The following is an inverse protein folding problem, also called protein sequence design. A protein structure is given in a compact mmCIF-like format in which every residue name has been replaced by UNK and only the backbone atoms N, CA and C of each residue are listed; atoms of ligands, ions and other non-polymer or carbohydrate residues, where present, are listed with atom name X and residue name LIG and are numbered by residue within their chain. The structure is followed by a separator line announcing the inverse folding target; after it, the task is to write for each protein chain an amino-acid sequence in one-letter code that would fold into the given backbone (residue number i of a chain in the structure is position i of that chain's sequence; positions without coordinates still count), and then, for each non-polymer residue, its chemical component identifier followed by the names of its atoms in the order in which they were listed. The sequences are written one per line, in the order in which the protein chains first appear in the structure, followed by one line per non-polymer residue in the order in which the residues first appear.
data_IF_325132367339
#
_entry.id   IF_325132367339
#
_cell.length_a   1.000
_cell.length_b   1.000
_cell.length_c   1.000
_cell.angle_alpha   90.00
_cell.angle_beta   90.00
_cell.angle_gamma   90.00
#
_symmetry.space_group_name_H-M   'P 1'
#
loop_
_entity.id
_entity.type
_entity.pdbx_description
1 polymer ?
#
# COMPACT_ATOMS: atom_id res chain seq x y z
N UNK A 1 1.33 -16.45 26.13
CA UNK A 1 0.16 -15.50 25.89
C UNK A 1 -0.40 -15.59 24.54
N UNK A 2 -1.62 -15.44 24.69
CA UNK A 2 -2.72 -15.61 23.46
C UNK A 2 -1.50 -15.22 22.02
N UNK A 3 -2.10 -15.58 20.51
CA UNK A 3 -1.56 -14.99 19.43
C UNK A 3 -2.11 -13.44 19.65
N UNK A 4 -3.58 -13.32 19.83
CA UNK A 4 -3.82 -11.82 19.67
C UNK A 4 -3.29 -11.04 20.11
N UNK A 5 -1.66 -11.51 21.34
CA UNK A 5 -0.89 -10.41 21.95
C UNK A 5 0.10 -10.52 21.29
N UNK A 6 0.66 -11.80 20.81
CA UNK A 6 2.20 -11.61 19.97
C UNK A 6 1.93 -11.08 18.76
N UNK A 7 1.30 -11.43 17.94
CA UNK A 7 1.32 -11.17 16.71
C UNK A 7 1.18 -9.35 16.37
N UNK A 8 0.54 -8.79 16.86
CA UNK A 8 0.16 -7.54 17.02
C UNK A 8 1.57 -6.69 17.90
N UNK A 9 1.78 -7.63 18.65
CA UNK A 9 3.07 -6.66 18.99
C UNK A 9 4.28 -6.80 18.56
N UNK A 10 4.20 -8.29 17.82
CA UNK A 10 5.41 -8.33 16.52
C UNK A 10 5.51 -7.67 15.58
N UNK A 11 4.04 -7.34 14.87
CA UNK A 11 3.62 -6.44 13.77
C UNK A 11 4.47 -4.94 14.55
N UNK A 12 4.05 -4.23 15.64
CA UNK A 12 4.32 -3.27 16.07
C UNK A 12 5.88 -2.82 16.18
N UNK A 13 6.38 -3.94 16.32
CA UNK A 13 7.99 -3.56 16.80
C UNK A 13 8.89 -3.73 15.34
N UNK A 14 8.32 -4.77 14.49
CA UNK A 14 8.89 -5.03 13.47
C UNK A 14 9.06 -3.90 12.81
N UNK A 15 7.44 -3.42 12.61
CA UNK A 15 7.24 -2.04 11.99
C UNK A 15 7.74 -0.61 12.57
N UNK A 16 8.04 -0.58 14.03
CA UNK A 16 9.06 0.67 14.37
C UNK A 16 10.24 0.81 14.08
N UNK A 17 11.10 -0.41 13.97
CA UNK A 17 11.93 -0.90 13.20
C UNK A 17 12.19 -0.60 12.30
N UNK A 18 11.68 -0.81 11.16
CA UNK A 18 11.40 -0.40 10.09
C UNK A 18 11.41 1.03 9.60
N UNK A 19 10.32 1.11 9.97
CA UNK A 19 10.39 2.90 9.81
C UNK A 19 11.39 3.49 10.20
N UNK A 20 12.31 3.22 11.78
CA UNK A 20 13.32 3.76 12.26
C UNK A 20 14.16 4.09 10.85
N UNK A 21 14.54 2.77 10.27
CA UNK A 21 15.84 2.31 9.10
C UNK A 21 15.27 3.29 7.86
N UNK A 22 14.11 3.37 7.81
CA UNK A 22 13.85 3.92 6.67
C UNK A 22 14.15 5.52 6.81
N UNK A 23 13.60 6.00 8.11
CA UNK A 23 13.66 7.44 8.09
C UNK A 23 15.68 8.03 8.68
N UNK A 24 16.16 6.98 9.08
CA UNK A 24 17.83 7.13 9.31
C UNK A 24 18.46 7.02 7.54
N UNK A 25 17.84 6.80 6.42
CA UNK A 25 17.93 6.43 5.27
C UNK A 25 17.59 7.75 4.72
N UNK A 26 16.45 8.06 5.07
CA UNK A 26 15.75 9.68 4.49
C UNK A 26 16.60 10.87 5.11
N UNK A 27 17.10 10.78 6.39
CA UNK A 27 17.98 11.74 6.99
C UNK A 27 19.26 12.12 6.21
N UNK A 28 20.12 10.84 5.89
CA UNK A 28 20.97 10.94 5.09
C UNK A 28 20.81 11.26 3.17
N UNK A 29 20.00 10.62 3.06
CA UNK A 29 19.58 11.07 1.35
C UNK A 29 18.33 12.06 0.86
N UNK A 30 17.93 12.87 1.95
CA UNK A 30 16.27 13.36 1.65
C UNK A 30 15.67 13.23 0.73
N UNK A 31 15.22 12.39 0.11
CA UNK A 31 14.20 11.94 -0.49
C UNK A 31 12.83 11.99 0.26
N UNK A 32 12.04 12.17 -0.85
CA UNK A 32 10.32 13.10 -0.64
C UNK A 32 9.75 11.26 -0.16
N UNK A 33 10.01 10.66 -1.01
CA UNK A 33 8.75 9.28 -0.47
C UNK A 33 9.38 8.27 0.79
N UNK A 34 10.83 8.24 0.52
CA UNK A 34 11.40 7.96 2.41
C UNK A 34 11.04 8.28 3.07
N UNK A 35 10.75 9.71 3.21
CA UNK A 35 9.82 10.52 4.82
C UNK A 35 7.93 9.86 4.45
N UNK A 36 7.83 9.81 3.07
CA UNK A 36 6.10 10.08 3.54
C UNK A 36 5.94 7.97 3.93
N UNK A 37 6.69 6.71 3.08
CA UNK A 37 7.17 5.34 3.61
C UNK A 37 7.42 5.69 5.43
N UNK A 38 8.32 6.50 5.68
CA UNK A 38 8.68 6.38 6.94
C UNK A 38 6.90 6.83 7.82
N UNK A 39 6.59 7.64 7.61
CA UNK A 39 5.16 7.92 7.89
C UNK A 39 4.34 7.27 7.74
N UNK A 40 4.21 6.31 7.26
CA UNK A 40 3.14 5.24 6.56
C UNK A 40 3.36 3.92 8.23
N UNK A 41 5.09 3.78 7.96
CA UNK A 41 5.48 2.59 8.91
C UNK A 41 5.15 3.27 10.24
N UNK A 42 5.22 3.93 10.47
CA UNK A 42 5.03 4.64 11.93
C UNK A 42 3.55 4.31 11.92
N UNK A 43 2.57 4.87 11.36
CA UNK A 43 1.13 4.71 11.14
C UNK A 43 1.19 3.34 11.52
N UNK A 44 1.79 2.40 10.74
CA UNK A 44 1.39 0.68 10.99
C UNK A 44 1.75 0.17 12.20
N UNK A 45 3.26 1.07 12.88
CA UNK A 45 3.61 0.81 14.17
C UNK A 45 2.62 0.38 15.20
N UNK A 46 1.83 2.20 15.30
CA UNK A 46 0.94 2.41 15.91
C UNK A 46 -0.49 1.36 15.90
N UNK A 47 -1.23 1.38 14.49
CA UNK A 47 -2.01 0.68 14.25
C UNK A 47 -1.82 -0.79 15.31
N UNK A 48 -1.01 -1.37 14.80
CA UNK A 48 -0.66 -3.11 15.64
C UNK A 48 0.03 -3.14 17.26
N UNK A 49 0.17 -1.48 17.93
CA UNK A 49 0.87 -1.03 19.29
C UNK A 49 -0.65 -1.18 19.35
N UNK A 50 -2.04 -0.38 19.32
CA UNK A 50 -2.82 -0.07 19.89
C UNK A 50 -4.08 -1.54 19.96
N UNK A 51 -3.56 -2.56 18.84
CA UNK A 51 -4.15 -3.91 18.63
C UNK A 51 -3.70 -4.84 19.85
N UNK A 52 -2.18 -4.97 20.10
CA UNK A 52 -1.04 -4.85 21.10
C UNK A 52 -1.95 -4.42 22.56
N UNK A 53 -1.88 -3.09 22.38
CA UNK A 53 -2.40 -2.74 24.19
C UNK A 53 -3.45 -3.34 24.67
N UNK A 54 -4.78 -3.24 23.58
CA UNK A 54 -5.68 -3.76 23.50
C UNK A 54 -5.98 -5.30 24.29
N UNK A 55 -5.55 -5.98 23.16
CA UNK A 55 -5.56 -7.57 23.52
C UNK A 55 -4.94 -8.25 24.77
N UNK A 56 -3.80 -7.40 25.11
CA UNK A 56 -3.19 -7.47 26.24
C UNK A 56 -3.54 -6.62 27.93
N UNK A 57 -4.07 -5.66 27.89
CA UNK A 57 -4.83 -4.85 28.57
C UNK A 57 -5.76 -4.37 28.78
N UNK A 58 -6.72 -4.96 27.64
CA UNK A 58 -8.38 -4.28 27.63
C UNK A 58 -8.18 -3.08 26.66
N UNK A 59 -9.62 -3.21 25.92
CA UNK A 59 -9.90 -2.18 24.92
C UNK A 59 -10.08 -1.13 25.78
N UNK A 60 -10.69 0.07 25.55
CA UNK A 60 -11.09 1.24 25.77
C UNK A 60 -11.56 2.20 24.49
N UNK A 61 -12.32 2.99 24.46
CA UNK A 61 -12.56 3.68 23.89
C UNK A 61 -11.68 4.51 23.01
N UNK A 62 -10.86 5.87 23.38
CA UNK A 62 -9.33 6.38 22.20
C UNK A 62 -8.51 5.61 22.51
N UNK A 63 -8.38 3.96 22.47
CA UNK A 63 -7.79 3.49 21.85
C UNK A 63 -8.26 2.37 20.12
N UNK A 64 -9.37 2.45 21.17
CA UNK A 64 -10.59 1.86 19.48
C UNK A 64 -10.70 2.65 18.46
N UNK A 65 -10.68 4.02 19.09
CA UNK A 65 -10.72 5.23 18.07
C UNK A 65 -9.56 5.23 17.09
N UNK A 66 -8.56 4.84 17.89
CA UNK A 66 -6.87 5.33 17.48
C UNK A 66 -6.52 4.22 16.64
N UNK A 67 -7.02 3.01 16.95
CA UNK A 67 -6.81 1.84 16.16
C UNK A 67 -7.53 1.84 15.12
N UNK A 68 -9.36 2.03 14.87
CA UNK A 68 -9.62 2.19 14.07
C UNK A 68 -9.18 3.56 12.83
N UNK A 69 -8.61 4.69 13.37
CA UNK A 69 -8.40 5.65 12.37
C UNK A 69 -7.04 5.50 11.80
N UNK A 70 -6.22 4.93 12.36
CA UNK A 70 -4.70 5.09 11.97
C UNK A 70 -5.13 3.61 11.20
N UNK A 71 -5.66 2.29 11.54
CA UNK A 71 -5.09 0.79 10.47
C UNK A 71 -6.41 1.34 9.66
N UNK A 72 -7.77 1.80 9.55
CA UNK A 72 -8.75 1.71 8.44
C UNK A 72 -8.21 2.68 7.70
N UNK A 73 -7.78 4.15 8.00
CA UNK A 73 -7.28 4.98 6.89
C UNK A 73 -5.88 5.04 6.70
N UNK A 74 -4.93 5.45 7.58
CA UNK A 74 -3.46 6.17 7.35
C UNK A 74 -2.79 5.28 7.00
N UNK A 75 -2.59 3.82 7.05
CA UNK A 75 -1.52 2.67 7.16
C UNK A 75 -1.26 2.74 5.45
N UNK A 76 -2.48 1.94 4.92
CA UNK A 76 -2.72 1.54 3.27
C UNK A 76 -2.18 3.07 2.39
N UNK A 77 -2.75 4.28 2.80
CA UNK A 77 -3.05 5.03 2.35
C UNK A 77 -1.48 5.87 2.17
N UNK A 78 -0.79 6.05 3.49
CA UNK A 78 0.51 6.69 3.35
C UNK A 78 1.60 5.85 2.78
N UNK A 79 1.56 4.49 2.96
CA UNK A 79 2.53 3.45 2.31
C UNK A 79 2.22 3.75 0.46
N UNK A 80 1.02 3.83 0.24
CA UNK A 80 0.66 3.93 -1.42
C UNK A 80 1.12 5.09 -1.41
N UNK A 81 0.78 6.21 -0.78
CA UNK A 81 1.41 7.98 -1.30
C UNK A 81 2.70 7.91 -1.47
N UNK A 82 3.60 7.24 -0.43
CA UNK A 82 5.27 7.64 -0.68
C UNK A 82 6.27 6.56 -2.58
N UNK A 83 4.97 5.57 -3.23
CA UNK A 83 5.09 5.30 -4.45
C UNK A 83 4.70 5.49 -5.15
N UNK A 84 3.38 7.01 -5.16
CA UNK A 84 3.03 7.72 -5.98
C UNK A 84 4.11 9.10 -5.69
N UNK A 85 4.92 9.55 -4.71
CA UNK A 85 6.03 10.17 -4.62
C UNK A 85 7.29 9.51 -5.46
N UNK A 86 7.12 9.02 -5.21
CA UNK A 86 8.22 7.90 -5.79
C UNK A 86 8.34 7.83 -7.71
N UNK A 87 7.08 7.73 -7.79
CA UNK A 87 7.13 7.40 -9.66
C UNK A 87 6.16 8.42 -10.42
N UNK A 88 6.11 9.47 -9.12
CA UNK A 88 5.27 10.73 -10.07
C UNK A 88 5.47 11.42 -11.15
N UNK A 89 7.05 11.06 -11.67
CA UNK A 89 7.10 11.75 -13.40
C UNK A 89 7.04 10.81 -14.21
N UNK A 90 6.37 9.72 -13.48
CA UNK A 90 6.25 8.40 -14.65
C UNK A 90 4.64 8.53 -15.60
N UNK A 91 4.18 7.77 -15.70
CA UNK A 91 2.78 7.60 -16.44
C UNK A 91 2.21 6.54 -15.43
N UNK A 92 2.86 6.19 -14.04
CA UNK A 92 1.67 5.74 -13.44
C UNK A 92 0.93 6.44 -12.68
N UNK A 93 0.67 7.58 -12.82
CA UNK A 93 -0.59 8.24 -12.46
C UNK A 93 -1.38 8.15 -12.98
N UNK A 94 -1.26 8.00 -14.12
CA UNK A 94 -2.90 6.93 -15.02
C UNK A 94 -3.48 5.53 -14.12
N UNK A 95 -2.55 4.80 -13.61
CA UNK A 95 -2.98 3.46 -13.15
C UNK A 95 -3.39 4.43 -11.68
N UNK A 96 -3.18 5.42 -10.60
CA UNK A 96 -3.25 6.09 -9.48
C UNK A 96 -4.60 6.62 -9.74
N UNK A 97 -4.97 7.30 -10.97
CA UNK A 97 -6.36 7.98 -11.18
C UNK A 97 -7.65 6.98 -11.38
N UNK A 98 -6.70 5.52 -12.04
CA UNK A 98 -8.11 4.51 -12.08
C UNK A 98 -8.16 4.10 -10.67
N UNK A 99 -6.98 4.02 -9.87
CA UNK A 99 -7.49 3.48 -8.53
C UNK A 99 -8.38 4.57 -7.67
N UNK A 100 -8.44 5.34 -8.07
CA UNK A 100 -9.68 6.66 -6.97
C UNK A 100 -10.69 6.10 -7.98
N UNK A 101 -10.87 5.80 -9.37
CA UNK A 101 -12.11 5.33 -10.11
C UNK A 101 -12.57 4.31 -9.13
N UNK A 102 -11.59 3.21 -9.12
CA UNK A 102 -12.11 1.93 -8.15
C UNK A 102 -12.50 2.19 -6.64
N UNK A 103 -11.77 3.65 -6.37
CA UNK A 103 -12.26 3.57 -5.02
C UNK A 103 -13.94 4.26 -4.89
N UNK A 104 -14.71 4.70 -6.03
CA UNK A 104 -15.37 5.35 -6.33
C UNK A 104 -16.49 4.69 -6.26
N UNK A 105 -16.50 3.09 -7.02
CA UNK A 105 -17.03 2.50 -7.49
C UNK A 105 -17.01 1.46 -6.42
N UNK A 106 -16.44 1.23 -5.46
CA UNK A 106 -16.73 0.63 -4.13
C UNK A 106 -17.49 1.15 -3.24
N UNK A 107 -17.35 2.73 -2.83
CA UNK A 107 -18.53 3.34 -2.30
C UNK A 107 -19.95 3.11 -3.29
N UNK A 108 -20.23 3.34 -4.61
CA UNK A 108 -21.44 3.43 -4.99
C UNK A 108 -21.79 1.75 -4.70
N UNK A 109 -20.96 0.53 -4.62
CA UNK A 109 -21.40 -0.78 -4.85
C UNK A 109 -21.86 -1.02 -3.45
N UNK A 110 -21.07 -0.05 -2.17
CA UNK A 110 -21.29 -0.78 -0.95
C UNK A 110 -22.75 0.18 -0.32
N UNK A 111 -22.96 1.27 -0.85
CA UNK A 111 -24.56 2.36 -0.82
C UNK A 111 -25.78 1.61 -0.27
N UNK A 112 -26.19 0.30 -0.47
CA UNK A 112 -27.46 -0.42 -0.37
C UNK A 112 -26.80 -0.86 1.36
N UNK A 113 -25.59 -1.26 1.87
CA UNK A 113 -25.32 -1.41 3.51
C UNK A 113 -25.66 -0.41 4.18
N UNK A 114 -25.96 0.63 3.45
CA UNK A 114 -26.66 1.85 4.34
C UNK A 114 -27.49 2.92 3.90
N UNK A 115 -28.20 2.67 3.84
CA UNK A 115 -29.47 3.66 3.01
C UNK A 115 -29.90 4.92 3.30
N UNK A 116 -29.69 5.15 4.71
CA UNK A 116 -29.75 6.17 5.40
C UNK A 116 -28.99 7.82 4.67
N UNK A 117 -27.81 6.86 4.37
CA UNK A 117 -26.26 8.06 4.60
C UNK A 117 -26.12 8.31 2.86
N UNK A 118 -26.91 8.82 2.10
CA UNK A 118 -26.40 9.32 0.85
C UNK A 118 -26.15 10.40 0.64
N UNK A 119 -26.00 11.11 1.06
CA UNK A 119 -25.53 12.60 1.34
C UNK A 119 -23.59 12.45 0.95
N UNK A 120 -23.12 11.41 2.04
CA UNK A 120 -21.43 11.08 2.55
C UNK A 120 -21.37 10.58 1.11
N UNK A 121 -22.05 9.39 0.76
CA UNK A 121 -21.91 8.46 -0.21
C UNK A 121 -21.69 9.37 -1.63
N UNK A 122 -22.43 10.57 -1.88
CA UNK A 122 -22.72 11.79 -3.10
C UNK A 122 -21.30 12.24 -2.77
N UNK A 123 -21.13 12.89 -1.79
CA UNK A 123 -19.54 13.75 -1.16
C UNK A 123 -18.50 12.67 -1.62
N UNK A 124 -18.38 11.60 -1.78
CA UNK A 124 -16.95 10.76 -1.41
C UNK A 124 -16.75 10.23 -2.50
N UNK A 125 -18.61 9.70 -3.19
CA UNK A 125 -17.95 9.94 -5.16
C UNK A 125 -17.59 11.17 -5.90
N UNK A 126 -18.29 12.33 -5.34
CA UNK A 126 -17.56 13.48 -5.92
C UNK A 126 -16.11 13.75 -5.93
N UNK A 127 -15.61 13.69 -4.64
CA UNK A 127 -14.42 13.36 -4.38
C UNK A 127 -13.50 13.09 -5.37
N UNK A 128 -13.89 11.50 -5.25
CA UNK A 128 -13.25 10.39 -6.03
C UNK A 128 -12.96 10.69 -7.46
N UNK A 129 -14.13 11.16 -7.90
CA UNK A 129 -14.61 11.40 -9.14
C UNK A 129 -13.55 12.25 -9.68
N UNK A 130 -13.22 13.46 -8.91
CA UNK A 130 -12.79 14.99 -9.03
C UNK A 130 -11.14 14.73 -8.94
N UNK A 131 -10.98 13.71 -7.97
CA UNK A 131 -9.23 13.35 -7.77
C UNK A 131 -8.92 12.42 -9.05
N UNK A 132 -9.30 11.62 -9.52
CA UNK A 132 -9.25 11.21 -10.30
C UNK A 132 -9.03 12.15 -11.92
N UNK A 133 -9.65 12.52 -12.04
CA UNK A 133 -9.96 13.88 -13.37
C UNK A 133 -8.24 14.54 -13.08
N UNK A 134 -8.33 15.29 -12.13
CA UNK A 134 -7.16 15.95 -11.52
C UNK A 134 -5.88 15.28 -12.02
N UNK A 135 -5.98 13.91 -11.36
CA UNK A 135 -4.73 13.21 -11.47
C UNK A 135 -4.41 12.56 -12.84
N UNK A 136 -5.49 12.24 -13.62
CA UNK A 136 -5.69 12.09 -15.54
C UNK A 136 -4.91 13.20 -16.08
N UNK A 137 -5.63 14.14 -15.62
CA UNK A 137 -5.07 15.44 -16.55
C UNK A 137 -3.89 15.82 -15.65
N UNK A 138 -3.36 15.69 -14.24
CA UNK A 138 -1.73 15.94 -13.96
C UNK A 138 -1.03 15.15 -14.95
N UNK A 139 -0.93 13.72 -15.20
CA UNK A 139 -0.33 13.05 -15.47
C UNK A 139 0.02 13.26 -17.30
N UNK A 140 -1.08 13.33 -18.02
CA UNK A 140 -0.86 13.97 -19.22
C UNK A 140 -0.13 15.27 -19.24
N UNK A 141 -0.48 16.77 -18.55
CA UNK A 141 0.02 17.57 -19.13
C UNK A 141 1.05 18.19 -18.06
N UNK A 142 0.85 18.11 -17.03
CA UNK A 142 2.10 18.14 -16.12
C UNK A 142 2.34 17.19 -14.81
N UNK A 143 2.81 16.11 -15.22
CA UNK A 143 3.29 14.78 -14.21
C UNK A 143 3.86 15.10 -12.86
N UNK A 144 4.77 16.31 -12.82
CA UNK A 144 5.38 17.02 -11.53
C UNK A 144 4.07 17.23 -10.41
N UNK A 145 3.01 17.61 -10.99
CA UNK A 145 1.24 17.76 -10.29
C UNK A 145 1.31 16.40 -9.31
N UNK A 146 1.45 15.46 -10.04
CA UNK A 146 0.58 14.06 -9.84
C UNK A 146 0.95 13.91 -8.29
N UNK A 147 2.24 14.22 -7.96
CA UNK A 147 2.31 13.53 -6.01
C UNK A 147 1.57 14.92 -5.24
N UNK A 148 1.71 16.18 -5.51
CA UNK A 148 1.38 17.18 -4.62
C UNK A 148 -0.13 16.92 -4.83
N UNK A 149 -1.05 16.74 -5.89
CA UNK A 149 -2.50 16.63 -5.79
C UNK A 149 -2.90 15.05 -4.87
N UNK A 150 -2.06 14.03 -5.23
CA UNK A 150 -2.67 13.01 -4.08
C UNK A 150 -2.28 13.47 -2.90
N UNK A 151 -1.36 13.75 -2.55
CA UNK A 151 -0.84 14.81 -0.66
C UNK A 151 -1.85 15.69 -0.36
N UNK A 152 -2.51 16.50 -1.24
CA UNK A 152 -3.23 17.20 -0.77
C UNK A 152 -4.50 16.57 -0.41
N UNK A 153 -4.83 15.82 -1.53
CA UNK A 153 -6.16 14.46 -1.08
C UNK A 153 -6.36 13.98 -0.12
N UNK A 154 -5.29 13.15 0.20
CA UNK A 154 -4.79 12.64 1.51
C UNK A 154 -5.01 13.00 2.87
N UNK A 155 -4.25 14.28 3.04
CA UNK A 155 -4.26 15.24 3.91
C UNK A 155 -5.45 15.90 4.41
N UNK A 156 -6.08 15.65 3.77
CA UNK A 156 -7.26 16.85 3.49
C UNK A 156 -8.54 15.62 4.12
N UNK A 157 -8.98 14.10 2.98
CA UNK A 157 -9.05 13.17 3.67
C UNK A 157 -8.79 12.81 5.07
N UNK A 158 -7.76 12.88 5.70
CA UNK A 158 -6.95 12.32 6.80
C UNK A 158 -7.87 13.37 7.47
N UNK A 159 -7.88 14.90 7.36
CA UNK A 159 -8.39 15.41 8.39
C UNK A 159 -9.41 15.21 8.77
N UNK A 160 -10.38 15.10 8.10
CA UNK A 160 -12.26 14.71 7.75
C UNK A 160 -11.98 13.60 8.73
N UNK A 161 -11.54 12.26 7.92
CA UNK A 161 -11.31 11.39 8.70
C UNK A 161 -11.21 11.06 10.43
N UNK A 162 -10.21 12.12 10.49
CA UNK A 162 -10.02 12.16 12.12
C UNK A 162 -11.09 12.68 12.92
N UNK A 163 -11.68 13.66 11.94
CA UNK A 163 -12.83 14.99 13.33
C UNK A 163 -13.95 13.73 12.80
N UNK A 164 -13.76 13.24 11.36
CA UNK A 164 -15.44 12.09 11.72
C UNK A 164 -15.18 11.19 12.94
N UNK A 165 -13.95 10.12 13.21
CA UNK A 165 -13.76 9.14 13.80
C UNK A 165 -13.42 9.97 15.27
N UNK A 166 -13.02 10.89 15.34
CA UNK A 166 -12.87 11.49 17.54
C UNK A 166 -14.50 12.01 17.51
N UNK A 167 -15.23 12.69 16.48
CA UNK A 167 -16.38 13.21 16.82
C UNK A 167 -17.58 12.01 17.16
N UNK A 168 -17.09 11.18 16.36
CA UNK A 168 -18.81 9.83 16.28
C UNK A 168 -19.18 9.51 17.80
N UNK A 169 -20.80 9.17 17.33
CA UNK A 169 -21.01 8.94 18.70
C UNK A 169 -20.86 6.89 18.62
N UNK A 170 -20.06 6.54 19.03
CA UNK A 170 -20.03 4.74 18.97
C UNK A 170 -21.15 3.99 20.14
N UNK A 171 -21.55 3.02 19.08
CA UNK A 171 -22.87 2.59 19.86
C UNK A 171 -22.09 1.44 21.19
N UNK A 172 -21.48 1.07 20.88
CA UNK A 172 -20.33 0.80 22.06
C UNK A 172 -18.91 1.27 22.17
N UNK A 173 -18.24 1.02 23.67
CA UNK A 173 -16.75 2.44 23.78
C UNK A 173 -15.88 1.13 22.75
N UNK A 174 -16.26 -0.41 22.60
CA UNK A 174 -15.26 -0.60 21.00
C UNK A 174 -16.10 -2.05 20.66
N UNK A 175 -15.51 -2.52 19.82
CA UNK A 175 -16.59 -4.11 19.36
C UNK A 175 -15.31 -5.14 18.98
N UNK A 176 -15.43 -5.84 19.39
CA UNK A 176 -14.39 -7.04 19.06
C UNK A 176 -15.23 -8.53 18.53
N UNK A 177 -14.88 -8.99 17.42
CA UNK A 177 -15.28 -10.45 16.84
C UNK A 177 -15.59 -11.49 18.63
N UNK A 178 -16.33 -11.86 19.25
CA UNK A 178 -16.86 -12.50 19.92
C UNK A 178 -16.27 -14.00 19.85
N UNK A 179 -16.26 -14.56 19.18
CA UNK A 179 -14.99 -15.40 18.27
C UNK A 179 -13.30 -15.73 18.87
N UNK A 180 -12.92 -14.44 18.05
CA UNK A 180 -11.46 -14.40 17.84
C UNK A 180 -11.33 -13.53 19.02
N UNK A 181 -11.82 -12.56 19.09
CA UNK A 181 -11.26 -11.40 20.14
C UNK A 181 -10.63 -9.97 19.47
N UNK A 182 -10.83 -10.45 17.75
CA UNK A 182 -9.94 -8.96 17.04
C UNK A 182 -10.92 -8.41 17.04
N UNK A 183 -10.23 -6.79 17.10
CA UNK A 183 -10.81 -5.66 17.04
C UNK A 183 -11.81 -5.57 15.74
N UNK A 184 -13.22 -5.09 15.48
CA UNK A 184 -14.08 -5.00 14.00
C UNK A 184 -14.41 -3.70 14.20
N UNK A 185 -14.98 -3.29 13.07
CA UNK A 185 -15.16 -1.78 12.73
C UNK A 185 -16.25 -1.50 13.55
N UNK A 186 -17.40 -2.08 14.27
CA UNK A 186 -18.76 -2.35 13.80
C UNK A 186 -19.63 -1.51 15.04
N UNK A 187 -18.42 -0.91 15.89
CA UNK A 187 -19.28 0.23 17.02
C UNK A 187 -18.91 1.69 16.18
N UNK A 188 -18.15 1.85 15.36
CA UNK A 188 -18.08 2.82 14.15
C UNK A 188 -19.37 3.31 13.23
N UNK A 189 -20.08 4.30 13.01
CA UNK A 189 -21.20 4.83 12.75
C UNK A 189 -20.40 4.21 10.94
N UNK A 190 -21.76 3.82 10.31
CA UNK A 190 -21.94 3.35 8.50
C UNK A 190 -21.02 4.36 7.65
N UNK A 191 -21.57 5.58 7.92
CA UNK A 191 -21.26 6.80 7.53
C UNK A 191 -19.37 7.38 7.03
N UNK A 192 -18.95 6.51 8.60
CA UNK A 192 -17.70 7.02 8.88
C UNK A 192 -16.79 5.83 7.93
N UNK A 193 -17.06 4.70 8.62
CA UNK A 193 -16.59 3.48 7.77
C UNK A 193 -16.94 3.11 6.08
N UNK A 194 -17.45 3.92 5.34
CA UNK A 194 -17.58 4.09 3.89
C UNK A 194 -16.45 4.70 3.91
N UNK A 195 -16.00 5.81 4.23
CA UNK A 195 -14.99 6.62 4.02
C UNK A 195 -13.36 5.95 4.05
N UNK A 196 -13.52 4.74 4.65
CA UNK A 196 -12.33 4.05 4.80
C UNK A 196 -11.39 3.36 3.51
N UNK A 197 -12.80 2.97 3.17
CA UNK A 197 -12.51 2.55 1.59
C UNK A 197 -11.57 2.89 0.63
N UNK A 198 -11.85 3.94 -0.01
CA UNK A 198 -11.11 4.47 -0.96
C UNK A 198 -9.69 4.77 -0.56
N UNK A 199 -9.30 4.81 1.01
CA UNK A 199 -8.24 4.82 1.61
C UNK A 199 -7.23 3.86 1.43
N UNK A 200 -7.99 2.92 1.50
CA UNK A 200 -7.40 1.43 2.22
C UNK A 200 -7.00 1.22 0.22
N UNK A 201 -8.12 0.90 -0.77
CA UNK A 201 -8.00 0.48 -2.02
C UNK A 201 -7.37 1.39 -3.11
N UNK A 202 -7.51 2.81 -2.98
CA UNK A 202 -6.08 3.45 -3.28
C UNK A 202 -4.63 3.36 -2.81
N UNK A 203 -4.73 3.41 -1.71
CA UNK A 203 -3.01 3.06 -1.15
C UNK A 203 -2.79 1.82 -1.05
N UNK A 204 -3.34 0.71 -1.11
CA UNK A 204 -2.77 -0.42 -1.28
C UNK A 204 -2.75 -1.20 -2.79
N UNK A 205 -3.75 -0.10 -3.89
CA UNK A 205 -3.34 -0.75 -5.05
C UNK A 205 -2.08 0.07 -5.76
N UNK A 206 -1.78 1.60 -5.21
CA UNK A 206 -0.64 2.42 -5.37
C UNK A 206 0.91 1.66 -4.67
N UNK A 207 0.77 1.19 -3.40
CA UNK A 207 1.88 0.00 -3.40
C UNK A 207 2.05 -1.00 -3.83
N UNK A 208 0.86 -2.26 -4.20
CA UNK A 208 0.90 -3.26 -4.96
C UNK A 208 1.67 -3.52 -6.20
N UNK A 209 0.83 -2.52 -6.79
CA UNK A 209 0.79 -2.31 -8.20
C UNK A 209 2.23 -1.31 -8.65
N UNK A 210 2.63 -0.33 -8.14
CA UNK A 210 3.63 0.24 -7.82
C UNK A 210 5.10 -0.77 -7.85
N UNK A 211 5.22 -1.60 -6.91
CA UNK A 211 6.12 -2.35 -6.51
C UNK A 211 6.03 -3.63 -7.64
N UNK A 212 5.22 -4.07 -8.24
CA UNK A 212 4.95 -5.24 -9.25
C UNK A 212 5.80 -4.29 -11.01
N UNK A 213 5.18 -2.66 -10.44
CA UNK A 213 5.62 -2.04 -11.99
C UNK A 213 7.18 -1.96 -11.74
N UNK A 214 7.50 -1.65 -10.64
CA UNK A 214 9.30 -1.86 -10.06
C UNK A 214 9.51 -2.68 -10.68
N UNK A 215 9.42 -3.97 -10.40
CA UNK A 215 9.50 -5.78 -10.45
C UNK A 215 10.00 -5.75 -12.46
N UNK A 216 8.92 -5.78 -12.80
CA UNK A 216 8.93 -5.59 -14.73
C UNK A 216 9.81 -4.91 -14.81
N UNK A 217 10.43 -3.39 -14.54
CA UNK A 217 11.00 -2.52 -15.09
C UNK A 217 12.21 -2.93 -14.80
N UNK A 218 13.34 -3.79 -13.71
CA UNK A 218 14.35 -3.99 -13.48
C UNK A 218 14.27 -5.67 -13.97
N UNK A 219 13.17 -6.20 -14.25
CA UNK A 219 13.75 -8.00 -14.84
C UNK A 219 13.91 -7.92 -16.50
N UNK A 220 14.45 -8.99 -16.42
CA UNK A 220 14.92 -9.46 -18.17
C UNK A 220 13.58 -9.25 -18.95
N UNK A 221 13.42 -8.85 -20.00
CA UNK A 221 11.88 -8.34 -20.66
C UNK A 221 11.68 -9.41 -21.93
N UNK A 222 10.73 -9.47 -21.94
CA UNK A 222 10.22 -10.36 -23.58
C UNK A 222 8.62 -9.37 -24.01
N UNK A 223 8.92 -8.95 -24.94
CA UNK A 223 7.96 -7.72 -25.50
C UNK A 223 6.99 -8.87 -26.81
N UNK A 224 6.09 -9.13 -25.75
CA UNK A 224 5.06 -10.19 -26.90
C UNK A 224 4.20 -9.15 -27.87
N UNK A 225 4.08 -7.66 -27.20
CA UNK A 225 3.32 -6.91 -27.83
C UNK A 225 3.80 -5.64 -27.87
N UNK A 226 4.38 -5.17 -28.84
CA UNK A 226 5.24 -4.12 -29.64
C UNK A 226 4.10 -2.66 -29.58
N UNK A 227 4.93 -1.77 -29.96
CA UNK A 227 3.92 -0.33 -30.09
C UNK A 227 3.05 -0.33 -30.84
N UNK A 228 2.05 0.24 -31.38
CA UNK A 228 1.00 0.65 -31.99
C UNK A 228 0.54 1.73 -32.06
N UNK A 229 0.54 2.48 -33.38
CA UNK A 229 -0.78 3.94 -33.58
C UNK A 229 -1.65 3.05 -33.52
N UNK A 230 -2.60 3.54 -32.62
CA UNK A 230 -4.14 3.31 -31.95
C UNK A 230 -4.73 4.65 -31.65
N UNK A 231 -6.20 4.80 -32.22
CA UNK A 231 -6.64 6.23 -31.19
C UNK A 231 -6.42 6.35 -29.86
N UNK A 232 -6.19 7.22 -29.41
CA UNK A 232 -6.02 7.40 -28.08
C UNK A 232 -6.88 6.53 -26.79
N UNK A 233 -8.32 5.95 -26.81
CA UNK A 233 -8.75 5.20 -26.07
C UNK A 233 -8.67 3.59 -25.83
N UNK A 234 -8.47 3.53 -27.41
CA UNK A 234 -7.42 2.07 -27.76
C UNK A 234 -6.55 1.80 -27.35
N UNK A 235 -5.22 2.50 -27.72
CA UNK A 235 -4.23 2.99 -27.26
C UNK A 235 -4.13 2.46 -25.41
N UNK A 236 -4.52 3.04 -24.89
CA UNK A 236 -4.73 2.94 -23.31
C UNK A 236 -4.81 1.67 -22.82
N UNK A 237 -5.99 0.92 -23.32
CA UNK A 237 -6.81 -0.34 -23.63
C UNK A 237 -5.64 -1.62 -23.62
N UNK A 238 -4.96 -1.17 -25.00
CA UNK A 238 -3.91 -2.02 -25.16
C UNK A 238 -2.62 -2.13 -24.67
N UNK A 239 -2.44 -0.67 -24.13
CA UNK A 239 -1.07 -0.12 -23.53
C UNK A 239 -1.82 -1.00 -21.92
N UNK A 240 -2.17 -1.01 -21.56
CA UNK A 240 -2.79 -2.03 -20.49
C UNK A 240 -2.36 -3.25 -20.17
N UNK A 241 -3.04 -3.68 -21.51
CA UNK A 241 -2.77 -5.23 -22.19
C UNK A 241 -1.46 -5.47 -22.42
N UNK A 242 -0.53 -4.73 -23.05
CA UNK A 242 0.60 -4.87 -23.52
C UNK A 242 1.89 -5.30 -22.23
N UNK A 243 1.36 -4.48 -21.23
CA UNK A 243 2.17 -4.13 -19.96
C UNK A 243 2.02 -5.39 -19.35
N UNK A 244 0.70 -5.86 -19.53
CA UNK A 244 0.23 -7.20 -18.13
C UNK A 244 1.07 -8.48 -18.99
N UNK A 245 0.71 -8.45 -20.34
CA UNK A 245 1.24 -9.83 -21.22
C UNK A 245 2.73 -9.96 -21.27
N UNK A 246 3.18 -8.35 -21.46
CA UNK A 246 4.70 -8.47 -22.06
C UNK A 246 5.27 -8.72 -20.02
N UNK A 247 4.56 -8.81 -19.07
CA UNK A 247 4.93 -8.98 -17.81
C UNK A 247 4.66 -10.08 -17.46
N UNK A 248 4.00 -11.09 -18.02
CA UNK A 248 3.55 -12.52 -17.84
C UNK A 248 4.30 -13.36 -18.62
N UNK A 249 4.71 -12.83 -19.82
CA UNK A 249 5.93 -13.25 -20.85
C UNK A 249 7.78 -13.28 -20.70
N UNK A 250 7.37 -12.13 -19.52
CA UNK A 250 9.09 -11.89 -18.92
C UNK A 250 9.48 -12.79 -18.08
N UNK A 251 8.10 -13.38 -17.31
CA UNK A 251 8.51 -14.27 -16.01
C UNK A 251 9.19 -15.25 -15.74
N UNK A 252 9.31 -15.99 -17.00
CA UNK A 252 9.93 -17.46 -17.21
C UNK A 252 11.30 -16.94 -17.62
N UNK A 253 12.15 -15.97 -17.91
CA UNK A 253 12.90 -15.21 -17.92
C UNK A 253 13.67 -14.92 -16.84
N UNK A 254 13.10 -13.98 -16.09
CA UNK A 254 12.79 -13.43 -14.55
C UNK A 254 13.45 -14.66 -13.63
N UNK A 255 12.59 -16.10 -13.87
CA UNK A 255 13.37 -17.01 -13.26
C UNK A 255 14.26 -17.87 -13.24
N UNK A 256 14.57 -17.99 -14.81
CA UNK A 256 15.73 -18.55 -15.12
C UNK A 256 16.89 -17.35 -14.43
N UNK A 257 17.02 -16.27 -14.67
CA UNK A 257 17.88 -15.73 -14.26
C UNK A 257 18.46 -15.23 -12.72
N UNK A 258 16.91 -15.84 -11.62
CA UNK A 258 17.43 -15.92 -10.77
C UNK A 258 18.00 -17.13 -10.41
N UNK A 259 17.28 -18.21 -10.83
CA UNK A 259 18.29 -19.51 -10.80
C UNK A 259 19.45 -19.10 -10.91
N UNK A 260 19.97 -18.67 -11.91
CA UNK A 260 21.53 -18.28 -12.06
C UNK A 260 22.29 -17.07 -11.42
N UNK A 261 21.23 -16.85 -10.80
CA UNK A 261 22.13 -16.06 -9.96
C UNK A 261 22.34 -14.35 -10.67
N UNK A 262 21.22 -13.82 -11.78
CA UNK A 262 21.78 -12.68 -12.80
C UNK A 262 20.99 -11.51 -12.73
N UNK A 263 19.62 -12.16 -11.75
CA UNK A 263 18.48 -10.84 -11.59
C UNK A 263 19.11 -10.45 -10.73
N UNK A 264 18.78 -9.00 -10.98
CA UNK A 264 19.04 -7.99 -10.63
C UNK A 264 18.11 -7.79 -9.47
N UNK A 265 18.69 -7.60 -7.99
CA UNK A 265 17.96 -7.64 -6.51
C UNK A 265 17.08 -6.58 -6.61
N UNK A 266 17.07 -6.01 -7.24
CA UNK A 266 15.16 -4.67 -6.97
C UNK A 266 14.34 -5.70 -7.63
N UNK A 267 14.58 -6.83 -8.46
CA UNK A 267 12.92 -7.21 -8.82
C UNK A 267 12.88 -8.34 -7.55
N UNK A 268 13.16 -9.17 -6.69
CA UNK A 268 12.79 -10.37 -5.66
C UNK A 268 12.64 -9.43 -4.83
N UNK A 269 13.03 -8.10 -4.52
CA UNK A 269 12.49 -6.66 -3.31
C UNK A 269 11.64 -6.05 -3.53
N UNK A 270 10.98 -6.04 -4.77
CA UNK A 270 9.91 -5.51 -4.97
C UNK A 270 8.80 -6.43 -5.32
N UNK A 271 8.83 -7.73 -5.30
CA UNK A 271 8.15 -8.61 -5.27
C UNK A 271 7.99 -8.81 -4.09
N UNK A 272 8.61 -8.98 -3.09
CA UNK A 272 8.41 -9.60 -1.46
C UNK A 272 7.53 -8.38 -0.93
N UNK A 273 7.70 -7.22 -1.37
CA UNK A 273 6.81 -5.50 -0.94
C UNK A 273 5.83 -5.72 -1.68
N UNK A 274 5.50 -5.90 -3.34
CA UNK A 274 4.23 -6.06 -3.38
C UNK A 274 3.14 -7.40 -2.80
N UNK A 275 3.66 -8.79 -2.37
CA UNK A 275 3.24 -9.65 -1.61
C UNK A 275 3.09 -9.02 0.24
N UNK A 276 3.65 -8.59 0.69
CA UNK A 276 3.99 -7.96 1.75
C UNK A 276 2.84 -6.72 1.83
N UNK A 277 2.38 -6.10 0.94
CA UNK A 277 1.18 -5.03 0.65
C UNK A 277 -0.06 -6.12 0.49
N UNK A 278 -0.44 -6.72 -0.39
CA UNK A 278 -1.12 -7.77 -0.71
C UNK A 278 -2.08 -8.40 0.33
N UNK A 279 -1.31 -9.29 1.03
CA UNK A 279 -0.91 -10.14 2.24
C UNK A 279 -2.39 -9.23 3.12
N UNK A 280 -1.97 -8.38 3.78
CA UNK A 280 -2.87 -7.72 4.98
C UNK A 280 -3.96 -6.38 4.10
N UNK A 281 -3.98 -6.68 2.66
CA UNK A 281 -4.66 -6.78 1.80
C UNK A 281 -6.16 -7.38 1.87
N UNK A 282 -5.95 -8.45 1.27
CA UNK A 282 -6.68 -9.37 1.38
C UNK A 282 -7.44 -9.75 3.16
N UNK A 283 -6.30 -10.48 4.03
CA UNK A 283 -6.64 -10.43 5.35
C UNK A 283 -7.91 -9.14 5.83
N UNK A 284 -7.39 -8.00 5.78
CA UNK A 284 -8.54 -7.07 6.23
C UNK A 284 -9.47 -7.13 5.36
N UNK A 285 -9.49 -7.37 4.03
CA UNK A 285 -11.03 -7.23 3.70
C UNK A 285 -11.62 -8.61 3.85
N UNK A 286 -11.23 -9.76 4.01
CA UNK A 286 -12.10 -10.69 4.88
C UNK A 286 -12.36 -10.52 5.96
N UNK A 287 -12.27 -9.58 7.04
CA UNK A 287 -12.33 -9.26 8.11
C UNK A 287 -13.71 -8.33 7.61
N UNK A 288 -13.86 -7.36 6.99
CA UNK A 288 -15.18 -6.78 6.33
C UNK A 288 -16.36 -7.96 6.38
N UNK A 289 -15.59 -9.25 5.83
CA UNK A 289 -17.09 -10.25 5.60
C UNK A 289 -17.08 -11.47 6.67
N UNK A 290 -16.61 -10.83 7.58
CA UNK A 290 -16.77 -11.44 9.24
C UNK A 290 -15.38 -12.61 9.34
N UNK A 291 -14.50 -13.08 8.55
CA UNK A 291 -13.22 -13.94 8.55
C UNK A 291 -11.99 -12.90 8.85
N UNK A 292 -11.93 -13.32 10.44
CA UNK A 292 -11.72 -12.38 11.65
C UNK A 292 -10.18 -13.03 11.66
N UNK A 293 -10.14 -14.27 11.89
CA UNK A 293 -9.05 -15.07 12.25
C UNK A 293 -7.50 -14.47 11.78
N UNK A 294 -7.32 -14.21 10.33
CA UNK A 294 -5.98 -14.36 9.80
C UNK A 294 -5.39 -12.82 9.62
N UNK A 295 -6.51 -11.70 10.32
CA UNK A 295 -6.30 -10.28 10.54
C UNK A 295 -4.33 -10.02 10.89
N UNK A 296 -4.58 -10.29 12.03
CA UNK A 296 -2.87 -10.46 12.98
C UNK A 296 -2.26 -10.91 12.02
N UNK A 297 -2.42 -11.96 12.04
CA UNK A 297 -1.18 -12.86 11.21
C UNK A 297 -0.90 -12.26 9.72
N UNK A 298 -2.14 -11.53 9.19
CA UNK A 298 -1.76 -11.53 7.88
C UNK A 298 -0.94 -9.63 7.78
N UNK A 299 -1.21 -9.29 8.98
CA UNK A 299 -0.80 -7.98 9.36
C UNK A 299 0.63 -8.24 9.19
N UNK A 300 0.91 -9.34 10.31
CA UNK A 300 2.76 -9.98 10.50
C UNK A 300 3.11 -10.23 9.47
N UNK A 301 2.73 -11.15 8.98
CA UNK A 301 3.39 -11.81 7.49
C UNK A 301 4.03 -10.23 6.58
N UNK A 302 2.84 -9.55 6.21
CA UNK A 302 2.92 -8.16 5.91
C UNK A 302 3.69 -7.34 5.72
N UNK A 303 3.67 -7.01 6.90
CA UNK A 303 5.61 -5.68 7.38
C UNK A 303 6.94 -6.74 7.20
N UNK A 304 6.95 -8.07 7.71
CA UNK A 304 8.00 -8.72 7.91
C UNK A 304 8.40 -9.01 5.90
N UNK A 305 7.21 -9.41 5.41
CA UNK A 305 7.86 -9.62 3.95
C UNK A 305 7.93 -7.90 3.14
N UNK A 306 7.40 -6.73 3.54
CA UNK A 306 7.89 -5.45 2.94
C UNK A 306 9.22 -5.24 3.41
N UNK A 307 9.43 -5.71 4.95
CA UNK A 307 11.01 -4.94 5.46
C UNK A 307 12.02 -5.68 4.79
N UNK A 308 11.76 -7.20 4.68
CA UNK A 308 12.37 -8.44 4.14
C UNK A 308 12.72 -8.01 2.88
N UNK A 309 11.91 -7.17 1.88
CA UNK A 309 11.96 -6.99 0.72
C UNK A 309 12.73 -5.18 0.28
N UNK A 310 12.45 -4.76 1.51
CA UNK A 310 13.64 -3.47 1.81
C UNK A 310 15.11 -4.08 1.76
N UNK A 311 15.42 -4.67 3.28
CA UNK A 311 16.51 -5.37 3.60
C UNK A 311 17.59 -5.54 1.84
N UNK A 312 16.90 -6.59 1.21
CA UNK A 312 17.23 -7.05 0.26
C UNK A 312 17.48 -5.79 -1.22
N UNK A 313 16.62 -4.69 -0.79
CA UNK A 313 16.96 -3.48 -1.55
C UNK A 313 18.76 -2.77 -0.64
N UNK A 314 18.29 -2.79 0.16
CA UNK A 314 19.48 -2.35 0.70
C UNK A 314 21.02 -2.62 0.48
N UNK A 315 21.04 -3.90 0.95
CA UNK A 315 22.00 -4.97 1.25
C UNK A 315 22.99 -5.05 -0.33
N UNK A 316 22.46 -4.52 -1.07
CA UNK A 316 22.90 -4.63 -2.87
C UNK A 316 23.32 -3.13 -2.70
N UNK A 317 23.07 -2.22 -2.42
CA UNK A 317 23.42 -0.81 -2.36
C UNK A 317 24.42 0.06 -1.18
N UNK A 318 24.59 -1.01 -0.45
CA UNK A 318 25.79 -0.45 0.81
C UNK A 318 26.40 -1.49 1.11
N UNK A 319 27.47 -2.33 1.01
CA UNK A 319 28.24 -2.93 2.00
C UNK A 319 28.04 -4.15 2.60
N UNK A 320 27.78 -5.15 1.63
CA UNK A 320 28.56 -6.88 2.35
C UNK A 320 27.66 -6.93 3.46
N UNK A 321 26.07 -7.88 3.41
CA UNK A 321 25.90 -9.22 4.37
C UNK A 321 25.88 -10.19 3.67
N UNK A 322 26.67 -11.38 3.93
CA UNK A 322 27.05 -12.45 3.19
C UNK A 322 25.60 -13.42 3.54
N UNK A 323 24.65 -13.36 3.46
CA UNK A 323 24.01 -15.07 3.76
C UNK A 323 24.16 -15.89 2.81
N UNK A 324 25.51 -17.07 3.46
CA UNK A 324 25.27 -18.08 2.94
C UNK A 324 26.23 -18.21 1.36
N UNK A 325 26.48 -19.50 0.85
CA UNK A 325 27.46 -19.88 -0.05
C UNK A 325 27.28 -19.37 -1.27
N UNK A 326 26.21 -18.47 -1.93
CA UNK A 326 26.06 -18.29 -3.28
C UNK A 326 26.51 -17.00 -4.01
N UNK A 327 27.89 -16.94 -4.15
CA UNK A 327 28.58 -15.85 -4.33
C UNK A 327 28.12 -15.58 -5.51
N UNK A 328 27.72 -14.27 -5.64
CA UNK A 328 27.40 -13.77 -6.73
C UNK A 328 28.31 -12.79 -7.12
N UNK A 329 28.59 -13.34 -8.79
CA UNK A 329 30.30 -12.57 -8.96
C UNK A 329 29.55 -11.36 -9.83
N UNK A 330 30.06 -9.83 -9.64
CA UNK A 330 29.69 -8.86 -9.86
C UNK A 330 30.61 -8.67 -11.68
N UNK A 331 30.09 -8.47 -13.14
CA UNK A 331 30.60 -8.33 -13.97
C UNK A 331 30.12 -6.94 -14.01
N UNK A 332 31.08 -5.61 -13.56
CA UNK A 332 30.80 -4.34 -14.22
C UNK A 332 31.53 -4.12 -15.70
N UNK A 333 30.73 -4.27 -16.80
CA UNK A 333 30.99 -3.88 -18.30
C UNK A 333 30.99 -2.31 -17.93
N UNK A 334 32.22 -1.24 -17.55
CA UNK A 334 32.92 -0.70 -17.58
C UNK A 334 32.17 0.17 -19.02
N UNK A 335 31.20 0.90 -19.43
CA UNK A 335 30.81 1.29 -20.89
C UNK A 335 31.74 2.58 -20.82
N UNK A 336 32.82 2.10 -21.28
CA UNK A 336 33.51 3.53 -21.38
C UNK A 336 33.17 4.48 -22.86
N UNK A 337 32.72 5.61 -22.44
CA UNK A 337 31.94 6.40 -23.46
C UNK A 337 33.42 6.33 -24.54
N UNK A 338 33.33 6.36 -25.67
CA UNK A 338 34.11 6.75 -27.30
C UNK A 338 32.72 7.55 -27.89
#
# INVERSE_FOLDING_TARGET
MSPNVVLPLGSALVSFLFAGTVLAQWMQRRRAFQLVWGVGLLWYGISAGTEFLGSAFGWNEPLYRTWYLIGAFFVAAYLGAGTVVLLARTRFGYFVSFSFLVGALYAFAIRGRYPEETGSFVALLAVCLAAAVAVALATWRARGLVAPIVTVVLLAGSAVAAVAVFGATLSAPYALDPRTGVPVGDAIPGTIRILAGPFNIIGAFALVAGAIFSAYVFMPKRRVLGRRALPPLVAQVYGALAVTLNFLASLPRAAVALARGELHSRVPATLLIALGGFVPGVTSGLNRFGVTWAFFLGELLGVLLIFAGFLVSTEVFGSRVRLGPLVMRRREEEATAT
#
